data_IF_745327948824
#
_entry.id   IF_745327948824
#
_cell.length_a   1.000
_cell.length_b   1.000
_cell.length_c   1.000
_cell.angle_alpha   90.00
_cell.angle_beta   90.00
_cell.angle_gamma   90.00
#
_symmetry.space_group_name_H-M   'P 1'
#
loop_
_entity.id
_entity.type
_entity.pdbx_description
1 polymer ?
#
# COMPACT_ATOMS: atom_id res chain seq x y z
N UNK A 1 4.19 23.93 0.02
CA UNK A 1 3.30 24.19 -0.70
C UNK A 1 2.01 22.66 -0.46
N UNK A 2 0.86 23.33 -0.82
CA UNK A 2 0.07 22.45 -0.24
C UNK A 2 -0.44 21.63 -1.60
N UNK A 3 -0.84 20.17 -1.59
CA UNK A 3 -1.03 19.48 -2.68
C UNK A 3 -2.05 20.10 -3.75
N UNK A 4 -2.26 19.92 -4.83
CA UNK A 4 -3.41 20.15 -5.16
C UNK A 4 -4.46 19.12 -5.53
N UNK A 5 -5.78 19.25 -5.60
CA UNK A 5 -6.72 18.40 -6.06
C UNK A 5 -6.66 17.32 -6.84
N UNK A 6 -5.72 17.51 -8.22
CA UNK A 6 -5.49 16.22 -8.73
C UNK A 6 -4.32 14.99 -8.14
N UNK A 7 -3.19 15.75 -6.86
CA UNK A 7 -2.54 15.14 -6.37
C UNK A 7 -2.97 14.78 -5.65
N UNK A 8 -4.23 14.97 -4.52
CA UNK A 8 -4.88 14.26 -3.50
C UNK A 8 -5.10 12.69 -4.50
N UNK A 9 -6.30 13.23 -5.13
CA UNK A 9 -7.05 12.49 -5.88
C UNK A 9 -6.00 11.11 -6.51
N UNK A 10 -5.11 11.71 -7.19
CA UNK A 10 -3.96 10.39 -7.64
C UNK A 10 -3.40 9.14 -6.23
N UNK A 11 -3.05 10.15 -5.08
CA UNK A 11 -2.87 9.44 -4.20
C UNK A 11 -3.79 8.53 -3.38
N UNK A 12 -5.46 9.17 -3.70
CA UNK A 12 -6.35 8.30 -2.99
C UNK A 12 -6.50 6.88 -4.10
N UNK A 13 -6.02 7.10 -4.98
CA UNK A 13 -6.37 5.94 -6.37
C UNK A 13 -5.09 4.89 -5.92
N UNK A 14 -4.27 5.64 -5.78
CA UNK A 14 -2.66 4.74 -5.26
C UNK A 14 -2.81 3.72 -3.57
N UNK A 15 -3.71 4.74 -2.70
CA UNK A 15 -4.03 3.94 -1.46
C UNK A 15 -5.14 2.55 -2.21
N UNK A 16 -6.24 3.02 -2.94
CA UNK A 16 -7.05 1.88 -3.49
C UNK A 16 -5.85 0.70 -4.51
N UNK A 17 -4.88 0.80 -5.04
CA UNK A 17 -3.75 -0.01 -5.30
C UNK A 17 -3.14 -0.36 -4.62
N UNK A 18 -2.80 -0.35 -3.36
CA UNK A 18 -1.81 -0.61 -2.59
C UNK A 18 -2.48 -1.23 -1.32
N UNK A 19 -3.58 -1.22 -0.34
CA UNK A 19 -4.39 -2.11 -0.57
C UNK A 19 -5.06 -3.29 -1.24
N UNK A 20 -5.05 -3.32 -2.89
CA UNK A 20 -5.42 -4.43 -3.50
C UNK A 20 -4.28 -5.22 -3.04
N UNK A 21 -3.02 -4.52 -3.58
CA UNK A 21 -1.69 -5.65 -3.34
C UNK A 21 -0.82 -6.17 -2.17
N UNK A 22 -1.72 -5.66 -1.11
CA UNK A 22 -1.85 -6.25 0.32
C UNK A 22 -2.33 -7.37 0.50
N UNK A 23 -3.23 -7.27 0.29
CA UNK A 23 -4.75 -8.39 0.23
C UNK A 23 -4.00 -9.50 -0.82
N UNK A 24 -3.58 -9.11 -1.86
CA UNK A 24 -3.04 -10.24 -3.15
C UNK A 24 -2.38 -11.03 -2.61
N UNK A 25 -0.88 -10.47 -2.14
CA UNK A 25 0.22 -10.88 -1.52
C UNK A 25 -0.22 -11.44 -0.14
N UNK A 26 -0.69 -11.03 0.93
CA UNK A 26 -1.00 -11.53 1.86
C UNK A 26 -2.05 -13.13 1.27
N UNK A 27 -2.75 -12.85 0.72
CA UNK A 27 -3.77 -14.34 0.20
C UNK A 27 -2.14 -15.84 -0.58
N UNK A 28 -1.76 -14.91 -1.58
CA UNK A 28 -0.68 -15.73 -2.00
C UNK A 28 0.36 -16.23 -0.89
N UNK A 29 0.78 -15.80 -0.44
CA UNK A 29 1.56 -16.02 1.03
C UNK A 29 0.93 -17.14 1.88
N UNK A 30 -0.43 -16.86 2.41
CA UNK A 30 -1.19 -18.34 2.49
C UNK A 30 -1.78 -19.60 2.26
N UNK A 31 -1.53 -18.92 0.30
CA UNK A 31 -1.90 -20.30 -0.38
C UNK A 31 -0.38 -21.32 -0.96
N UNK A 32 0.67 -20.44 -0.58
CA UNK A 32 2.62 -21.13 -0.77
C UNK A 32 2.50 -21.77 0.22
N UNK A 33 2.60 -23.24 -0.53
CA UNK A 33 3.37 -24.69 0.17
C UNK A 33 4.95 -24.38 0.27
N UNK A 34 5.41 -23.76 -0.44
CA UNK A 34 6.81 -23.66 -0.86
C UNK A 34 7.38 -22.27 0.33
N UNK A 35 8.19 -22.68 1.61
CA UNK A 35 8.05 -21.55 2.44
C UNK A 35 9.45 -20.34 2.33
N UNK A 36 9.99 -20.48 0.35
CA UNK A 36 10.77 -19.40 0.27
C UNK A 36 9.99 -18.70 -0.67
N UNK A 37 8.88 -18.82 -1.51
CA UNK A 37 7.54 -17.90 -1.89
C UNK A 37 6.86 -17.46 -0.89
N UNK A 38 6.21 -18.42 0.19
CA UNK A 38 5.29 -17.74 1.39
C UNK A 38 6.54 -16.28 1.53
N UNK A 39 7.71 -16.55 2.06
CA UNK A 39 8.24 -15.47 2.42
C UNK A 39 8.39 -14.14 1.66
N UNK A 40 8.44 -14.53 0.15
CA UNK A 40 8.76 -13.50 -0.58
C UNK A 40 7.40 -12.63 -0.53
N UNK A 41 6.15 -13.43 -0.61
CA UNK A 41 4.50 -12.84 -0.58
C UNK A 41 4.54 -12.30 0.47
N UNK A 42 5.17 -12.79 1.89
CA UNK A 42 5.08 -11.96 3.15
C UNK A 42 6.31 -10.63 3.10
N UNK A 43 6.76 -10.28 2.72
CA UNK A 43 7.61 -9.34 2.42
C UNK A 43 7.58 -8.45 1.60
N UNK A 44 6.55 -9.02 -0.03
CA UNK A 44 5.87 -7.91 -0.47
C UNK A 44 4.90 -7.54 -0.23
N UNK A 45 3.77 -8.42 0.58
CA UNK A 45 2.72 -7.40 1.79
C UNK A 45 3.22 -6.55 2.53
N UNK A 46 4.31 -6.84 3.37
CA UNK A 46 5.35 -5.69 4.26
C UNK A 46 5.13 -4.49 3.29
N UNK A 47 6.19 -4.82 1.92
CA UNK A 47 6.38 -3.45 1.68
C UNK A 47 5.18 -3.01 0.79
N UNK A 48 4.22 -2.88 0.45
CA UNK A 48 2.95 -2.23 0.29
C UNK A 48 2.31 -1.70 1.38
N UNK A 49 2.51 -2.55 2.24
CA UNK A 49 1.96 -2.16 3.77
C UNK A 49 2.65 -0.74 3.90
N UNK A 50 4.08 -0.80 3.61
CA UNK A 50 4.60 0.40 3.89
C UNK A 50 4.34 1.81 2.89
N UNK A 51 4.27 1.12 1.36
CA UNK A 51 3.56 2.37 0.84
C UNK A 51 2.43 2.79 1.19
N UNK A 52 1.51 1.90 1.55
CA UNK A 52 0.12 2.86 1.90
C UNK A 52 0.65 3.63 2.90
N UNK A 53 1.04 3.48 4.34
CA UNK A 53 0.94 4.68 5.23
C UNK A 53 1.75 5.32 5.25
N UNK A 54 3.00 5.11 4.30
CA UNK A 54 3.32 6.68 3.65
C UNK A 54 2.39 7.86 2.41
N UNK A 55 1.52 7.02 1.95
CA UNK A 55 0.91 7.78 1.06
C UNK A 55 -0.27 8.12 1.91
N UNK A 56 -1.01 7.55 3.07
CA UNK A 56 -1.89 8.13 4.25
C UNK A 56 -1.39 9.48 4.88
N UNK A 57 0.13 9.07 5.56
CA UNK A 57 0.86 10.38 5.39
C UNK A 57 0.79 11.53 5.07
N UNK A 58 1.17 11.41 3.69
CA UNK A 58 0.49 12.45 2.75
C UNK A 58 -0.44 13.35 3.10
N UNK A 59 -1.31 12.41 2.33
CA UNK A 59 -2.94 13.01 3.13
C UNK A 59 -3.33 13.40 4.44
N UNK A 60 -2.96 12.93 5.26
CA UNK A 60 -2.77 13.54 6.74
C UNK A 60 -2.35 15.02 6.14
N UNK A 61 -0.70 15.38 5.83
CA UNK A 61 0.01 16.46 5.91
C UNK A 61 -1.08 17.47 5.09
N UNK A 62 -2.26 16.91 4.12
CA UNK A 62 -2.33 17.79 3.36
C UNK A 62 -3.94 18.21 3.60
N UNK A 63 -4.63 17.77 4.60
CA UNK A 63 -5.99 18.00 5.10
C UNK A 63 -5.98 18.68 6.57
N UNK A 64 -5.32 19.01 6.65
CA UNK A 64 -4.93 19.97 8.05
C UNK A 64 -4.39 21.26 7.77
N UNK A 65 -5.46 21.86 8.03
CA UNK A 65 -5.83 23.63 8.02
C UNK A 65 -4.85 24.31 6.75
#
# INVERSE_FOLDING_TARGET
>A
MPLTAKELAAIEDQLGVEQTLIKKFTMYAHMASDPQLRTQFENNSARHQNHYNRLLTQLGQGGGK
#
